data_IF_728647801733
#
_entry.id   IF_728647801733
#
_cell.length_a   1.000
_cell.length_b   1.000
_cell.length_c   1.000
_cell.angle_alpha   90.00
_cell.angle_beta   90.00
_cell.angle_gamma   90.00
#
_symmetry.space_group_name_H-M   'P 1'
#
loop_
_entity.id
_entity.type
_entity.pdbx_description
1 polymer ?
#
# COMPACT_ATOMS: atom_id res chain seq x y z
N UNK A 1 55.86 -70.79 10.08
CA UNK A 1 55.37 -70.12 10.65
C UNK A 1 55.41 -68.97 10.49
N UNK A 2 54.37 -68.01 10.77
CA UNK A 2 53.68 -66.77 10.18
C UNK A 2 53.19 -66.55 8.73
N UNK A 3 51.83 -66.39 8.91
CA UNK A 3 51.04 -65.75 8.05
C UNK A 3 49.82 -64.83 9.15
N UNK A 4 50.31 -63.71 9.04
CA UNK A 4 49.21 -63.22 9.79
C UNK A 4 47.67 -62.52 8.40
N UNK A 5 46.69 -62.65 9.09
CA UNK A 5 45.32 -62.53 8.63
C UNK A 5 44.55 -61.23 8.85
N UNK A 6 44.08 -60.51 8.25
CA UNK A 6 43.76 -59.32 8.64
C UNK A 6 42.74 -59.06 9.45
N UNK A 7 42.14 -57.89 10.31
CA UNK A 7 41.01 -58.03 10.82
C UNK A 7 40.12 -56.90 9.83
N UNK A 8 39.22 -57.10 9.51
CA UNK A 8 37.95 -56.61 9.16
C UNK A 8 36.91 -56.01 10.03
N UNK A 9 37.28 -54.78 9.96
CA UNK A 9 36.52 -54.32 11.30
C UNK A 9 35.56 -53.66 10.25
N UNK A 10 33.93 -54.01 11.25
CA UNK A 10 33.10 -53.28 10.47
C UNK A 10 32.67 -52.40 10.81
N UNK A 11 32.23 -51.39 9.93
CA UNK A 11 31.63 -50.00 9.91
C UNK A 11 30.44 -49.94 10.78
N UNK A 12 30.55 -49.23 11.65
CA UNK A 12 28.92 -48.71 12.73
C UNK A 12 29.47 -47.27 13.10
N UNK A 13 28.56 -46.29 11.94
CA UNK A 13 28.53 -44.94 11.94
C UNK A 13 27.46 -44.50 12.86
N UNK A 14 28.27 -44.26 14.24
CA UNK A 14 27.55 -43.86 15.30
C UNK A 14 27.26 -41.90 15.13
N UNK A 15 26.22 -41.42 14.58
CA UNK A 15 25.69 -40.21 14.23
C UNK A 15 24.47 -40.14 15.69
N UNK A 16 24.97 -39.61 16.93
CA UNK A 16 23.93 -39.00 17.82
C UNK A 16 23.32 -38.25 17.69
N UNK A 17 21.62 -38.42 17.67
CA UNK A 17 20.86 -37.03 17.68
C UNK A 17 21.26 -36.65 18.80
N UNK A 18 21.90 -34.99 18.89
CA UNK A 18 21.74 -33.90 19.76
C UNK A 18 20.70 -33.34 19.44
N UNK A 19 19.79 -33.57 21.00
CA UNK A 19 18.51 -33.53 21.02
C UNK A 19 18.59 -31.43 21.39
N UNK A 20 18.37 -31.02 20.59
CA UNK A 20 18.11 -29.55 20.77
C UNK A 20 16.80 -29.19 21.33
N UNK A 21 16.89 -28.91 23.15
CA UNK A 21 15.74 -28.16 23.09
C UNK A 21 15.63 -27.00 22.65
N UNK A 22 15.65 -26.65 21.67
CA UNK A 22 15.38 -25.23 21.37
C UNK A 22 13.40 -24.76 21.62
N UNK A 23 13.78 -24.37 23.13
CA UNK A 23 12.44 -23.61 23.58
C UNK A 23 11.83 -23.06 22.39
N UNK A 24 10.83 -23.45 21.80
CA UNK A 24 9.94 -22.43 20.44
C UNK A 24 10.21 -20.91 21.47
N UNK A 25 11.29 -19.87 20.93
CA UNK A 25 10.44 -18.35 21.60
C UNK A 25 8.95 -18.09 21.24
N UNK A 26 8.42 -17.78 22.87
CA UNK A 26 6.76 -17.59 22.71
C UNK A 26 6.47 -17.08 21.19
N UNK A 27 5.90 -17.41 21.29
CA UNK A 27 5.02 -16.65 19.80
C UNK A 27 5.11 -15.05 20.33
N UNK A 28 5.62 -14.24 19.55
CA UNK A 28 5.95 -12.98 20.12
C UNK A 28 4.49 -12.32 19.99
N UNK A 29 3.89 -11.51 20.60
CA UNK A 29 2.81 -10.91 20.73
C UNK A 29 2.69 -10.43 19.20
N UNK A 30 2.04 -10.79 18.54
CA UNK A 30 1.65 -9.81 17.17
C UNK A 30 1.48 -8.45 17.83
N UNK A 31 2.35 -7.73 17.61
CA UNK A 31 1.90 -6.38 18.04
C UNK A 31 0.68 -5.91 17.62
N UNK A 32 -0.33 -5.48 18.10
CA UNK A 32 -1.69 -5.66 17.51
C UNK A 32 -1.90 -4.42 16.85
N UNK A 33 -0.85 -4.12 15.28
CA UNK A 33 -1.52 -2.65 14.87
C UNK A 33 -2.37 -2.20 15.31
N UNK A 34 -2.88 -0.67 15.29
CA UNK A 34 -4.20 -0.86 15.69
C UNK A 34 -4.81 -0.57 14.83
N UNK A 35 -6.10 -1.02 14.84
CA UNK A 35 -7.22 -1.07 13.64
C UNK A 35 -7.27 0.25 13.06
N UNK A 36 -7.15 0.16 11.61
CA UNK A 36 -7.62 1.16 11.15
C UNK A 36 -9.04 1.53 10.86
N UNK A 37 -9.57 2.74 11.24
CA UNK A 37 -10.59 3.21 10.94
C UNK A 37 -11.93 2.66 9.94
N UNK A 38 -13.03 1.90 9.65
CA UNK A 38 -13.48 1.04 8.21
C UNK A 38 -13.12 2.74 7.24
N UNK A 39 -13.52 3.66 7.66
CA UNK A 39 -13.85 5.12 6.51
C UNK A 39 -12.15 4.95 6.06
N UNK A 40 -11.30 5.15 6.79
CA UNK A 40 -10.01 5.38 5.64
C UNK A 40 -9.84 3.81 4.54
N UNK A 41 -9.87 2.53 5.03
CA UNK A 41 -10.42 1.95 3.83
C UNK A 41 -11.05 2.68 2.46
N UNK A 42 -12.20 3.35 3.00
CA UNK A 42 -12.85 4.02 1.77
C UNK A 42 -12.38 5.17 1.34
N UNK A 43 -11.72 5.57 2.00
CA UNK A 43 -11.19 6.66 1.23
C UNK A 43 -9.67 6.71 0.92
N UNK A 44 -9.01 5.46 1.08
CA UNK A 44 -8.06 4.72 0.48
C UNK A 44 -8.74 4.02 -1.11
N UNK A 45 -9.50 3.47 -1.30
CA UNK A 45 -10.52 2.78 -2.43
C UNK A 45 -10.44 3.77 -3.22
N UNK A 46 -11.22 4.97 -3.34
CA UNK A 46 -11.88 5.82 -3.44
C UNK A 46 -10.31 6.42 -4.29
N UNK A 47 -9.70 7.21 -3.48
CA UNK A 47 -8.48 7.45 -4.30
C UNK A 47 -7.66 6.53 -4.71
N UNK A 48 -7.31 5.14 -4.82
CA UNK A 48 -6.89 4.45 -6.00
C UNK A 48 -7.86 4.61 -6.88
N UNK A 49 -8.95 4.58 -7.36
CA UNK A 49 -9.73 4.76 -8.14
C UNK A 49 -9.74 6.05 -9.21
N UNK A 50 -9.80 7.33 -8.57
CA UNK A 50 -8.92 8.38 -9.25
C UNK A 50 -7.65 8.20 -9.14
N UNK A 51 -6.88 7.58 -8.72
CA UNK A 51 -5.62 8.04 -9.38
C UNK A 51 -5.33 6.89 -10.31
N UNK A 52 -5.99 5.79 -10.48
CA UNK A 52 -6.09 5.17 -11.73
C UNK A 52 -6.48 5.81 -12.98
N UNK A 53 -8.07 5.98 -12.92
CA UNK A 53 -8.81 6.65 -14.01
C UNK A 53 -7.99 8.12 -14.38
N UNK A 54 -7.41 9.09 -13.55
CA UNK A 54 -6.19 9.86 -13.86
C UNK A 54 -5.08 9.39 -14.84
N UNK A 55 -4.23 8.15 -14.58
CA UNK A 55 -3.36 7.99 -15.26
C UNK A 55 -3.73 7.23 -16.41
N UNK A 56 -5.09 6.92 -17.31
CA UNK A 56 -5.94 6.37 -18.21
C UNK A 56 -6.31 7.64 -18.61
N UNK A 57 -6.55 8.67 -17.65
CA UNK A 57 -7.23 9.40 -19.19
C UNK A 57 -5.90 10.28 -19.61
N UNK A 58 -4.66 10.35 -18.91
CA UNK A 58 -3.20 11.22 -19.04
C UNK A 58 -2.32 10.08 -19.94
N UNK A 59 -2.75 9.04 -20.02
CA UNK A 59 -2.15 8.13 -21.37
C UNK A 59 -3.23 8.72 -22.83
N UNK A 60 -4.56 8.94 -22.60
CA UNK A 60 -5.70 8.71 -23.72
C UNK A 60 -5.18 9.98 -24.21
N UNK A 61 -5.33 11.14 -23.66
CA UNK A 61 -5.12 12.45 -23.93
C UNK A 61 -3.90 13.64 -23.02
N UNK A 62 -2.59 12.76 -23.28
CA UNK A 62 -1.55 13.66 -23.33
C UNK A 62 -1.03 15.22 -22.60
N UNK A 63 -2.04 16.09 -23.56
CA UNK A 63 -1.87 17.45 -23.47
C UNK A 63 -2.80 18.36 -22.89
N UNK A 64 -4.41 17.97 -22.37
CA UNK A 64 -5.24 18.16 -21.77
C UNK A 64 -5.61 18.14 -20.46
N UNK A 65 -4.91 16.99 -19.64
CA UNK A 65 -5.15 16.46 -18.41
C UNK A 65 -4.03 17.36 -17.53
N UNK A 66 -4.13 18.27 -17.11
CA UNK A 66 -3.11 19.08 -16.67
C UNK A 66 -3.55 19.12 -14.57
N UNK A 67 -5.01 19.56 -14.79
CA UNK A 67 -5.47 20.04 -13.32
C UNK A 67 -7.04 19.74 -12.97
N UNK A 68 -7.69 19.67 -12.29
CA UNK A 68 -9.48 19.91 -12.51
C UNK A 68 -9.53 19.00 -10.96
N UNK A 69 -11.31 18.99 -11.19
CA UNK A 69 -12.37 18.53 -10.00
C UNK A 69 -12.37 16.80 -10.23
N UNK A 70 -12.26 15.63 -9.79
CA UNK A 70 -12.03 14.28 -9.45
C UNK A 70 -13.47 13.83 -10.41
N UNK A 71 -14.32 14.43 -10.34
CA UNK A 71 -15.74 14.40 -11.08
C UNK A 71 -15.77 14.70 -12.04
N UNK A 72 -14.94 15.59 -13.11
CA UNK A 72 -14.88 15.85 -14.02
C UNK A 72 -15.07 14.35 -15.12
N UNK A 73 -16.09 15.11 -16.21
CA UNK A 73 -16.53 13.71 -16.85
C UNK A 73 -15.28 13.37 -17.83
N UNK A 74 -13.96 13.62 -17.84
CA UNK A 74 -12.92 13.42 -18.61
C UNK A 74 -12.26 11.81 -17.86
N UNK A 75 -12.79 11.71 -16.68
CA UNK A 75 -12.20 10.71 -15.88
C UNK A 75 -13.27 9.52 -15.89
N UNK A 76 -13.16 8.58 -16.53
CA UNK A 76 -14.16 7.29 -16.67
C UNK A 76 -14.09 6.55 -15.22
N UNK A 77 -15.05 5.66 -14.99
CA UNK A 77 -14.96 4.88 -13.57
C UNK A 77 -14.59 5.49 -12.31
N UNK A 78 -14.91 6.33 -12.08
CA UNK A 78 -14.40 6.65 -10.96
C UNK A 78 -15.98 5.81 -10.05
N UNK A 79 -15.46 5.08 -8.80
CA UNK A 79 -17.04 4.80 -7.59
C UNK A 79 -16.46 5.79 -6.21
N UNK A 80 -17.86 6.36 -6.23
CA UNK A 80 -18.14 6.92 -5.38
C UNK A 80 -18.30 6.26 -3.67
N UNK A 81 -17.73 6.83 -2.83
CA UNK A 81 -17.96 5.89 -1.65
C UNK A 81 -18.71 5.73 -1.23
N UNK A 82 -19.09 3.82 -0.50
CA UNK A 82 -20.49 4.03 -0.32
C UNK A 82 -21.29 4.35 1.20
N UNK A 83 -20.08 5.10 1.98
CA UNK A 83 -20.40 5.93 3.36
C UNK A 83 -19.82 6.84 3.50
N UNK A 84 -18.28 6.79 2.75
CA UNK A 84 -17.68 8.45 3.00
C UNK A 84 -17.82 9.31 2.15
N UNK A 85 -18.67 10.04 2.17
CA UNK A 85 -18.64 11.01 1.04
C UNK A 85 -17.76 12.24 0.48
N UNK A 86 -18.31 11.86 -0.56
CA UNK A 86 -16.56 13.42 -1.18
C UNK A 86 -17.24 14.60 -1.21
N UNK A 87 -16.47 15.51 0.01
CA UNK A 87 -17.52 17.23 -0.28
C UNK A 87 -16.49 17.75 -1.00
N UNK A 88 -15.10 17.28 -1.24
CA UNK A 88 -14.05 18.28 -2.65
C UNK A 88 -13.24 17.27 -3.00
N UNK A 89 -12.45 17.46 -4.19
CA UNK A 89 -11.63 16.13 -4.76
C UNK A 89 -10.98 16.68 -5.93
N UNK A 90 -9.49 17.37 -5.95
CA UNK A 90 -8.80 18.31 -7.07
C UNK A 90 -7.72 17.38 -7.19
N UNK A 91 -7.34 17.60 -8.69
CA UNK A 91 -6.13 16.65 -8.78
C UNK A 91 -5.18 17.72 -9.70
N UNK A 92 -4.19 17.27 -9.38
CA UNK A 92 -3.03 17.55 -11.14
C UNK A 92 -2.10 16.48 -11.28
N UNK A 93 -1.63 16.47 -12.83
CA UNK A 93 -0.75 15.35 -13.36
C UNK A 93 -0.06 16.30 -14.18
N UNK A 94 1.37 16.08 -14.10
CA UNK A 94 2.22 16.46 -15.22
C UNK A 94 3.04 15.30 -15.78
N UNK A 95 2.80 13.98 -15.21
CA UNK A 95 3.13 12.62 -15.96
C UNK A 95 2.52 11.27 -15.04
N UNK A 96 2.62 10.35 -15.32
CA UNK A 96 2.18 9.42 -14.32
C UNK A 96 3.43 9.62 -13.47
N UNK A 97 4.55 9.91 -13.07
CA UNK A 97 5.29 10.02 -12.04
C UNK A 97 4.96 11.51 -11.20
N UNK A 98 4.20 12.34 -11.96
CA UNK A 98 4.43 13.38 -11.07
C UNK A 98 2.93 14.23 -11.24
N UNK A 99 1.93 13.43 -10.04
CA UNK A 99 0.96 13.81 -9.68
C UNK A 99 0.16 13.95 -8.51
N UNK A 100 -0.55 14.89 -8.16
CA UNK A 100 -1.25 14.62 -7.53
C UNK A 100 -2.96 14.99 -7.07
N UNK A 101 -3.50 13.93 -6.20
CA UNK A 101 -4.86 14.27 -5.90
C UNK A 101 -5.61 14.45 -4.29
N UNK A 102 -6.03 15.40 -4.08
CA UNK A 102 -6.54 15.47 -2.83
C UNK A 102 -8.10 15.52 -2.29
N UNK A 103 -8.14 14.90 -1.53
CA UNK A 103 -9.68 14.46 -1.32
C UNK A 103 -9.89 15.42 0.21
N UNK A 104 -11.06 15.73 1.04
CA UNK A 104 -11.82 16.09 1.83
C UNK A 104 -13.34 14.80 1.52
N UNK A 105 -13.34 15.10 3.00
CA UNK A 105 -14.38 13.57 2.94
C UNK A 105 -15.34 14.01 4.06
N UNK A 106 -16.90 13.86 4.31
CA UNK A 106 -17.39 14.26 5.22
C UNK A 106 -17.58 14.01 6.38
N UNK A 107 -16.16 13.03 6.64
CA UNK A 107 -16.08 13.18 8.16
C UNK A 107 -15.09 14.04 8.54
N UNK A 108 -14.28 15.21 8.11
CA UNK A 108 -13.92 16.18 8.21
C UNK A 108 -11.87 15.34 7.86
N UNK A 109 -12.00 14.20 7.39
CA UNK A 109 -9.93 13.67 7.04
C UNK A 109 -10.10 14.53 5.20
N UNK A 110 -9.10 14.60 5.48
CA UNK A 110 -8.38 14.84 4.13
C UNK A 110 -7.39 14.05 4.03
N UNK A 111 -7.24 13.87 2.77
CA UNK A 111 -5.98 12.92 2.17
C UNK A 111 -5.45 13.02 1.11
N UNK A 112 -4.57 12.62 0.42
CA UNK A 112 -3.59 13.29 -0.68
C UNK A 112 -3.18 11.39 -1.20
N UNK A 113 -3.48 11.62 -2.48
CA UNK A 113 -2.60 10.54 -3.29
C UNK A 113 -1.72 11.03 -4.12
N UNK A 114 -0.46 10.63 -4.40
CA UNK A 114 0.64 11.04 -5.26
C UNK A 114 2.04 9.76 -5.19
N UNK A 115 2.76 10.23 -6.10
CA UNK A 115 3.90 8.56 -6.06
C UNK A 115 4.61 7.93 -4.64
N UNK A 116 4.34 8.97 -3.61
CA UNK A 116 4.48 8.66 -2.02
C UNK A 116 3.19 7.06 -2.08
N UNK A 117 2.77 7.39 -2.33
CA UNK A 117 1.67 7.21 -2.01
C UNK A 117 -0.05 7.32 -1.36
N UNK A 118 -0.67 6.65 -1.00
CA UNK A 118 -2.18 7.03 -0.50
C UNK A 118 -1.96 7.16 0.97
N UNK A 119 -1.95 8.68 1.79
CA UNK A 119 -1.89 8.73 3.41
C UNK A 119 -3.07 10.03 3.89
N UNK A 120 -3.48 9.68 4.64
CA UNK A 120 -4.01 10.73 5.74
C UNK A 120 -3.22 12.18 5.36
N UNK A 121 -3.73 13.25 5.57
CA UNK A 121 -2.94 14.82 5.33
C UNK A 121 -3.43 15.47 6.07
N UNK A 122 -2.45 16.56 7.00
CA UNK A 122 -2.92 17.61 7.34
C UNK A 122 -3.34 19.01 6.69
N UNK A 123 -4.14 19.62 7.25
CA UNK A 123 -4.69 20.79 6.14
C UNK A 123 -4.27 21.60 5.55
N UNK A 124 -2.77 21.71 6.22
CA UNK A 124 -1.34 22.66 5.92
C UNK A 124 -0.98 21.72 4.48
N UNK A 125 -0.55 20.11 4.15
CA UNK A 125 -0.28 19.99 3.01
C UNK A 125 -0.79 20.26 1.86
N UNK A 126 -2.78 20.66 1.99
CA UNK A 126 -3.36 20.47 0.57
C UNK A 126 -2.98 21.74 0.41
N UNK A 127 -2.76 21.68 -1.15
CA UNK A 127 -2.33 22.58 -2.00
C UNK A 127 -3.32 23.13 -3.01
N UNK A 128 -4.00 21.83 -3.06
CA UNK A 128 -4.92 21.95 -4.67
C UNK A 128 -6.33 22.30 -4.09
N UNK A 129 -6.76 21.93 -3.05
CA UNK A 129 -7.73 22.23 -1.98
C UNK A 129 -7.80 23.96 -1.21
N UNK A 130 -6.58 24.27 -1.30
CA UNK A 130 -6.96 25.45 -0.69
C UNK A 130 -6.99 26.47 -1.64
N UNK A 131 -6.51 26.33 -2.93
CA UNK A 131 -6.79 27.35 -4.59
C UNK A 131 -8.53 27.60 -4.36
N UNK A 132 -9.29 26.86 -4.06
CA UNK A 132 -10.32 26.95 -4.32
C UNK A 132 -11.56 27.26 -2.89
N UNK A 133 -11.06 27.80 -2.05
CA UNK A 133 -11.30 28.24 -1.11
C UNK A 133 -11.60 29.72 -0.51
#
# INVERSE_FOLDING_TARGET
MRFGALLVAVVLCGCQPVQTQGQAPPPAAASALPAQPPAWTEARAYLADVRAALNVAYLRDRETTVSGDCDSPRFEDITPPATLAVEACRLSIGSSAEYRVEARFSDGSTWIADPDGIRPAEPAELSLLKESS
#
